data_IF_626556768432
#
_entry.id   IF_626556768432
#
_cell.length_a   1.000
_cell.length_b   1.000
_cell.length_c   1.000
_cell.angle_alpha   90.00
_cell.angle_beta   90.00
_cell.angle_gamma   90.00
#
_symmetry.space_group_name_H-M   'P 1'
#
loop_
_entity.id
_entity.type
_entity.pdbx_description
1 polymer ?
#
# COMPACT_ATOMS: atom_id res chain seq x y z
N UNK A 1 -10.55 -1.97 11.85
CA UNK A 1 -10.11 -3.28 11.75
C UNK A 1 -9.07 -3.29 10.17
N UNK A 2 -8.38 -3.77 10.21
CA UNK A 2 -7.11 -3.57 8.72
C UNK A 2 -8.17 -4.64 7.82
N UNK A 3 -8.11 -3.53 6.66
CA UNK A 3 -7.96 -4.52 5.71
C UNK A 3 -7.12 -5.19 4.63
N UNK A 4 -7.41 -6.07 3.94
CA UNK A 4 -6.21 -6.79 3.05
C UNK A 4 -6.59 -6.54 1.62
N UNK A 5 -5.58 -6.03 1.13
CA UNK A 5 -5.45 -5.80 -0.25
C UNK A 5 -4.34 -6.49 -1.41
N UNK A 6 -4.46 -6.17 -2.80
CA UNK A 6 -3.28 -6.79 -3.54
C UNK A 6 -3.00 -5.70 -4.17
N UNK A 7 -1.82 -6.08 -4.19
CA UNK A 7 -0.61 -4.88 -5.17
C UNK A 7 -0.51 -5.48 -6.16
N UNK A 8 -0.71 -4.75 -7.71
CA UNK A 8 -0.34 -5.35 -8.61
C UNK A 8 0.17 -4.14 -9.84
N UNK A 9 1.12 -4.33 -10.42
CA UNK A 9 2.08 -3.13 -11.01
C UNK A 9 2.69 -2.36 -10.34
N UNK A 10 3.34 -0.98 -10.87
CA UNK A 10 4.21 -0.27 -9.66
C UNK A 10 3.21 0.41 -8.82
N UNK A 11 2.99 0.12 -7.87
CA UNK A 11 2.73 1.19 -6.48
C UNK A 11 4.04 1.27 -5.35
N UNK A 12 4.08 2.48 -5.56
CA UNK A 12 5.34 3.10 -5.04
C UNK A 12 4.89 4.14 -3.73
N UNK A 13 5.92 4.64 -2.73
CA UNK A 13 5.74 5.31 -1.67
C UNK A 13 6.82 6.13 -1.35
N UNK A 14 6.92 6.97 -0.91
CA UNK A 14 8.09 8.05 -0.43
C UNK A 14 8.42 8.14 0.60
N UNK A 15 9.37 7.28 1.22
CA UNK A 15 10.04 7.08 2.60
C UNK A 15 10.56 8.22 3.23
N UNK A 16 9.71 9.00 3.95
CA UNK A 16 10.29 10.49 4.49
C UNK A 16 10.35 11.36 3.67
N UNK A 17 11.41 12.23 3.76
CA UNK A 17 11.88 13.40 2.75
C UNK A 17 12.63 12.60 1.66
N UNK A 18 12.88 11.41 1.27
CA UNK A 18 13.48 10.90 0.61
C UNK A 18 13.10 9.78 -0.79
N UNK A 19 14.05 8.90 -0.95
CA UNK A 19 13.52 7.96 -1.85
C UNK A 19 12.24 7.35 -2.26
N UNK A 20 12.00 7.52 -3.55
CA UNK A 20 10.19 6.74 -3.96
C UNK A 20 10.80 5.26 -3.79
N UNK A 21 10.33 4.25 -3.20
CA UNK A 21 10.45 3.02 -3.10
C UNK A 21 9.14 2.17 -3.45
N UNK A 22 9.68 0.97 -4.11
CA UNK A 22 8.16 0.41 -4.93
C UNK A 22 7.65 -0.73 -3.58
N UNK A 23 6.22 -0.86 -3.63
CA UNK A 23 5.71 -1.90 -2.75
C UNK A 23 5.12 -2.83 -3.79
N UNK A 24 5.99 -4.26 -2.81
CA UNK A 24 6.20 -5.28 -3.51
C UNK A 24 5.00 -6.02 -4.23
N UNK A 25 4.60 -6.39 -5.14
CA UNK A 25 3.36 -7.10 -5.61
C UNK A 25 2.74 -8.07 -5.24
N UNK A 26 2.02 -8.60 -4.71
CA UNK A 26 0.76 -9.18 -3.55
C UNK A 26 -0.11 -8.80 -2.64
N UNK A 27 -0.44 -9.48 -1.29
CA UNK A 27 -1.00 -9.08 -0.48
C UNK A 27 -0.79 -8.34 0.58
N UNK A 28 -1.01 -7.07 0.59
CA UNK A 28 -0.92 -6.64 1.88
C UNK A 28 -2.10 -6.28 2.47
N UNK A 29 -2.04 -5.74 4.10
CA UNK A 29 -2.91 -5.11 4.71
C UNK A 29 -2.64 -3.57 4.78
N UNK A 30 -3.94 -3.30 4.97
CA UNK A 30 -4.80 -1.84 4.04
C UNK A 30 -5.22 -1.28 5.50
N UNK A 31 -4.48 0.28 6.13
CA UNK A 31 -5.54 1.08 7.11
C UNK A 31 -5.85 2.11 6.35
N UNK A 32 -7.15 2.45 6.76
CA UNK A 32 -7.64 3.91 5.79
C UNK A 32 -7.88 4.78 6.94
N UNK A 33 -7.13 5.91 6.25
CA UNK A 33 -7.31 7.06 7.13
C UNK A 33 -8.56 8.25 6.62
N UNK A 34 -8.42 9.40 7.24
CA UNK A 34 -8.92 10.45 6.46
C UNK A 34 -8.34 11.03 5.09
N UNK A 35 -6.99 10.69 5.88
CA UNK A 35 -6.32 11.69 4.41
C UNK A 35 -5.02 10.68 4.37
N UNK A 36 -5.14 9.48 4.65
CA UNK A 36 -4.05 8.73 4.07
C UNK A 36 -4.18 7.30 4.30
N UNK A 37 -3.31 6.60 3.84
CA UNK A 37 -3.47 4.90 3.86
C UNK A 37 -2.52 4.30 4.20
N UNK A 38 -2.28 3.38 5.08
CA UNK A 38 -1.11 3.07 5.62
C UNK A 38 -0.85 1.31 5.22
N UNK A 39 -0.22 0.81 4.56
CA UNK A 39 -0.06 -0.34 4.40
C UNK A 39 0.93 -1.30 4.73
N UNK A 40 0.68 -2.63 4.70
CA UNK A 40 1.81 -3.44 5.87
C UNK A 40 2.12 -4.41 5.05
N UNK A 41 3.06 -5.17 4.96
CA UNK A 41 3.77 -6.29 4.31
C UNK A 41 4.86 -6.75 5.00
N UNK A 42 5.15 -8.09 4.94
CA UNK A 42 6.47 -8.45 5.23
C UNK A 42 7.54 -9.15 4.09
N UNK A 43 8.33 -8.99 4.34
CA UNK A 43 9.57 -8.86 2.93
C UNK A 43 10.10 -10.53 3.30
N UNK A 44 11.06 -11.17 2.54
CA UNK A 44 11.44 -12.44 2.46
C UNK A 44 11.81 -12.95 3.82
N UNK A 45 12.69 -12.13 4.43
CA UNK A 45 13.29 -12.39 5.40
C UNK A 45 12.25 -12.67 7.03
N UNK A 46 11.14 -11.99 6.79
CA UNK A 46 9.80 -12.29 7.44
C UNK A 46 10.10 -10.52 8.79
N UNK A 47 10.29 -9.48 8.27
CA UNK A 47 10.30 -8.15 8.57
C UNK A 47 9.50 -7.85 8.68
N UNK A 48 8.59 -6.83 9.40
CA UNK A 48 7.33 -6.33 8.96
C UNK A 48 7.95 -4.81 8.49
N UNK A 49 7.49 -4.48 7.31
CA UNK A 49 7.19 -3.34 6.71
C UNK A 49 6.27 -2.35 6.76
N UNK A 50 6.26 -1.19 6.51
CA UNK A 50 5.13 -0.31 6.34
C UNK A 50 5.50 0.78 5.48
N UNK A 51 4.25 1.22 5.20
CA UNK A 51 4.41 2.48 4.12
C UNK A 51 2.82 2.90 4.28
N UNK A 52 3.13 4.77 4.08
CA UNK A 52 1.87 5.39 3.66
C UNK A 52 1.89 6.31 2.48
N UNK A 53 1.31 6.64 2.06
CA UNK A 53 0.57 7.49 0.89
C UNK A 53 -0.61 8.13 1.14
N UNK A 54 -1.01 9.44 0.59
CA UNK A 54 -2.25 9.66 0.40
C UNK A 54 -3.07 9.10 0.12
N UNK A 55 -4.46 9.56 0.45
CA UNK A 55 -5.84 9.09 0.10
C UNK A 55 -5.48 9.33 -1.43
N UNK A 56 -5.20 10.44 -2.08
CA UNK A 56 -5.19 11.20 -3.13
C UNK A 56 -4.49 9.91 -4.19
N UNK A 57 -3.22 9.47 -3.85
CA UNK A 57 -2.65 8.54 -4.64
C UNK A 57 -3.34 7.20 -4.45
N UNK A 58 -3.90 6.89 -2.88
CA UNK A 58 -4.75 5.63 -3.21
C UNK A 58 -5.48 5.97 -4.53
N UNK A 59 -6.60 6.82 -4.33
CA UNK A 59 -7.57 6.38 -4.40
C UNK A 59 -7.29 6.36 -6.41
N UNK A 60 -6.39 7.05 -6.92
CA UNK A 60 -5.64 6.82 -8.06
C UNK A 60 -5.34 5.72 -8.52
N UNK A 61 -4.54 4.84 -7.72
CA UNK A 61 -4.34 3.31 -7.89
C UNK A 61 -5.21 2.49 -7.66
N UNK A 62 -6.53 2.66 -7.23
CA UNK A 62 -7.93 2.28 -7.13
C UNK A 62 -8.23 2.31 -8.52
N UNK A 63 -8.58 3.34 -8.95
CA UNK A 63 -8.78 3.60 -10.56
C UNK A 63 -8.00 2.91 -11.74
N UNK A 64 -6.55 2.78 -11.38
CA UNK A 64 -5.68 1.73 -12.29
C UNK A 64 -5.23 0.60 -12.37
N UNK A 65 -6.42 0.17 -10.91
CA UNK A 65 -6.23 -0.91 -11.04
C UNK A 65 -4.86 -1.63 -10.29
N UNK A 66 -4.49 -0.59 -9.81
CA UNK A 66 -3.01 -1.50 -9.01
C UNK A 66 -3.08 -1.84 -7.98
N UNK A 67 -4.55 -1.17 -7.01
CA UNK A 67 -4.45 -2.00 -5.89
C UNK A 67 -6.07 -2.17 -6.30
N UNK A 68 -6.16 -3.64 -5.73
CA UNK A 68 -7.55 -4.03 -5.71
C UNK A 68 -7.47 -4.75 -4.23
N UNK A 69 -8.41 -3.56 -3.66
CA UNK A 69 -9.04 -4.07 -1.95
C UNK A 69 -9.90 -5.19 -1.69
N UNK A 70 -9.64 -6.29 -1.05
CA UNK A 70 -10.08 -7.66 -0.86
C UNK A 70 -11.48 -7.22 0.13
N UNK A 71 -12.77 -7.41 -0.61
CA UNK A 71 -14.12 -7.61 -0.12
C UNK A 71 -14.41 -9.23 0.74
N UNK A 72 -14.83 -9.09 1.60
CA UNK A 72 -15.31 -10.18 2.21
C UNK A 72 -16.98 -10.56 1.88
#
# INVERSE_FOLDING_TARGET
MPQHATIRGEVAFRAGDGVLMPVPDGPVSIDVADDSVTFGWEDGDGNALSAAITRDEYERYLREGKIRVAQD
#
